data_IF_282098230975
#
_entry.id   IF_282098230975
#
_cell.length_a   1.000
_cell.length_b   1.000
_cell.length_c   1.000
_cell.angle_alpha   90.00
_cell.angle_beta   90.00
_cell.angle_gamma   90.00
#
_symmetry.space_group_name_H-M   'P 1'
#
loop_
_entity.id
_entity.type
_entity.pdbx_description
1 polymer ?
#
# COMPACT_ATOMS: atom_id res chain seq x y z
N UNK A 1 11.38 -3.83 -14.95
CA UNK A 1 11.31 -3.55 -13.75
C UNK A 1 10.39 -2.70 -13.05
N UNK A 2 9.23 -2.67 -12.34
CA UNK A 2 8.68 -1.34 -12.19
C UNK A 2 9.36 -1.37 -9.87
N UNK A 3 9.30 -0.15 -9.41
CA UNK A 3 9.80 -0.21 -8.11
C UNK A 3 8.36 0.22 -7.11
N UNK A 4 8.20 -0.97 -6.57
CA UNK A 4 7.25 -1.38 -5.90
C UNK A 4 7.76 -1.70 -4.35
N UNK A 5 8.96 -1.01 -4.09
CA UNK A 5 10.10 -1.78 -2.88
C UNK A 5 9.48 -2.09 -1.15
N UNK A 6 8.05 -1.70 -1.17
CA UNK A 6 7.20 -1.72 0.01
C UNK A 6 7.19 -3.37 0.09
N UNK A 7 7.04 -3.91 -1.16
CA UNK A 7 7.00 -5.58 -0.92
C UNK A 7 8.21 -5.82 -0.60
N UNK A 8 9.37 -5.61 0.10
CA UNK A 8 10.51 -6.03 0.31
C UNK A 8 10.34 -5.64 1.84
N UNK A 9 10.07 -4.67 2.25
CA UNK A 9 9.86 -4.58 4.00
C UNK A 9 9.36 -5.50 4.84
N UNK A 10 10.60 -5.27 5.67
CA UNK A 10 10.23 -6.83 6.75
C UNK A 10 8.85 -7.12 7.56
N UNK A 11 8.13 -6.30 8.16
CA UNK A 11 7.05 -6.39 7.96
C UNK A 11 5.93 -7.35 7.20
N UNK A 12 5.95 -6.79 5.74
CA UNK A 12 5.49 -7.23 4.66
C UNK A 12 5.97 -8.79 4.18
N UNK A 13 7.22 -9.04 4.20
CA UNK A 13 8.25 -10.04 3.86
C UNK A 13 7.38 -10.95 5.02
N UNK A 14 7.47 -10.86 6.26
CA UNK A 14 6.96 -11.44 7.40
C UNK A 14 5.46 -12.19 7.26
N UNK A 15 4.70 -10.86 7.36
CA UNK A 15 3.01 -11.15 6.69
C UNK A 15 2.80 -11.89 5.65
N UNK A 16 3.33 -11.95 4.23
CA UNK A 16 3.54 -12.68 3.39
C UNK A 16 4.10 -13.81 3.34
N UNK A 17 5.25 -14.35 4.35
CA UNK A 17 5.36 -15.55 4.69
C UNK A 17 4.42 -16.37 5.89
N UNK A 18 3.54 -15.62 6.41
CA UNK A 18 2.57 -16.25 7.25
C UNK A 18 1.09 -16.74 6.53
N UNK A 19 1.02 -15.75 5.27
CA UNK A 19 -0.14 -15.98 4.29
C UNK A 19 0.51 -17.43 3.59
N UNK A 20 1.18 -17.30 3.15
CA UNK A 20 1.74 -18.42 1.76
C UNK A 20 2.42 -19.88 3.00
N UNK A 21 2.94 -19.94 3.96
CA UNK A 21 2.98 -20.93 4.96
C UNK A 21 1.23 -21.23 5.23
N UNK A 22 -0.04 -20.75 5.16
CA UNK A 22 -1.10 -21.37 5.32
C UNK A 22 -1.36 -21.52 7.05
N UNK A 23 -0.01 -21.45 8.17
CA UNK A 23 -0.56 -20.77 9.30
C UNK A 23 -1.66 -20.83 9.88
N UNK A 24 -2.14 -19.47 9.54
CA UNK A 24 -3.49 -19.59 10.36
C UNK A 24 -4.37 -19.13 8.98
N UNK A 25 -4.61 -20.10 8.13
CA UNK A 25 -5.44 -20.53 6.79
C UNK A 25 -5.26 -19.35 5.99
N UNK A 26 -7.04 -18.99 5.82
CA UNK A 26 -6.65 -18.42 4.36
C UNK A 26 -7.09 -16.85 4.64
N UNK A 27 -6.24 -15.94 3.57
CA UNK A 27 -6.91 -14.54 3.71
C UNK A 27 -8.71 -14.79 3.18
N UNK A 28 -9.07 -13.99 4.13
CA UNK A 28 -10.75 -13.62 3.95
C UNK A 28 -10.86 -11.74 3.95
N UNK A 29 -9.92 -11.36 4.13
CA UNK A 29 -10.45 -10.02 3.78
C UNK A 29 -9.08 -8.66 4.23
N UNK A 30 -8.72 -7.92 3.52
CA UNK A 30 -7.86 -6.86 3.35
C UNK A 30 -8.70 -5.60 3.48
N UNK A 31 -7.37 -4.73 4.43
CA UNK A 31 -8.11 -3.25 4.35
C UNK A 31 -6.53 -2.05 4.16
N UNK A 32 -6.93 -1.50 3.17
CA UNK A 32 -5.66 -0.45 3.14
C UNK A 32 -6.19 0.82 3.26
N UNK A 33 -5.46 1.86 4.12
CA UNK A 33 -5.96 3.22 4.26
C UNK A 33 -4.71 3.91 4.37
N UNK A 34 -4.53 5.06 3.19
CA UNK A 34 -3.86 6.12 3.13
C UNK A 34 -4.54 7.45 3.61
N UNK A 35 -4.57 7.96 4.73
CA UNK A 35 -5.01 9.55 5.36
C UNK A 35 -3.94 10.46 5.04
N UNK A 36 -3.91 10.86 4.00
CA UNK A 36 -3.18 12.12 3.75
C UNK A 36 -3.64 13.02 3.74
N UNK A 37 -2.71 14.77 3.74
CA UNK A 37 -3.09 16.06 3.44
C UNK A 37 -2.05 16.63 2.73
N UNK A 38 -2.40 17.31 1.81
CA UNK A 38 -2.05 18.11 0.65
C UNK A 38 -2.34 19.20 0.59
N UNK A 39 -1.67 20.56 0.92
CA UNK A 39 -2.11 21.58 0.73
C UNK A 39 -1.73 22.02 -0.51
N UNK A 40 -2.61 23.25 -1.09
CA UNK A 40 -2.73 23.43 -2.09
C UNK A 40 -1.49 23.92 -3.19
N UNK A 41 -0.20 24.61 -2.38
CA UNK A 41 1.15 24.57 -2.15
C UNK A 41 1.49 23.39 -3.33
N UNK A 42 1.21 22.55 -2.77
CA UNK A 42 1.76 20.47 -3.13
C UNK A 42 1.89 20.89 -4.66
N UNK A 43 0.71 21.34 -5.30
CA UNK A 43 0.14 21.54 -6.52
C UNK A 43 0.53 22.72 -7.12
N UNK A 44 0.22 24.00 -6.61
CA UNK A 44 1.00 25.20 -7.15
C UNK A 44 2.57 25.89 -7.60
N UNK A 45 3.26 24.36 -6.40
CA UNK A 45 4.61 24.38 -7.22
C UNK A 45 5.22 23.47 -7.85
N UNK A 46 4.58 22.43 -8.68
CA UNK A 46 4.72 21.68 -9.16
C UNK A 46 3.04 21.39 -9.98
N UNK A 47 2.74 22.45 -10.41
CA UNK A 47 1.46 22.00 -11.03
C UNK A 47 0.87 20.62 -12.44
N UNK A 48 2.17 19.94 -12.92
CA UNK A 48 1.88 18.70 -13.13
C UNK A 48 0.99 17.93 -12.44
N UNK A 49 1.40 18.38 -11.04
CA UNK A 49 0.88 17.07 -10.43
C UNK A 49 -1.08 16.83 -10.56
N UNK A 50 -1.54 18.48 -10.47
CA UNK A 50 -2.73 18.61 -10.51
C UNK A 50 -3.00 18.08 -12.08
N UNK A 51 -2.52 17.48 -12.85
CA UNK A 51 -3.36 17.60 -14.29
C UNK A 51 -3.27 16.34 -14.70
N UNK A 52 -4.28 15.77 -15.22
CA UNK A 52 -4.60 14.44 -15.40
C UNK A 52 -3.39 13.95 -17.28
N UNK A 53 -2.95 15.16 -17.52
CA UNK A 53 -2.65 14.44 -18.90
C UNK A 53 -0.83 14.65 -18.79
N UNK A 54 -0.44 15.00 -17.08
CA UNK A 54 0.69 14.89 -17.46
C UNK A 54 1.48 14.02 -15.89
N UNK A 55 0.24 13.54 -14.83
CA UNK A 55 0.30 13.34 -13.75
C UNK A 55 -0.69 11.70 -14.18
N UNK A 56 -1.12 11.63 -15.13
CA UNK A 56 -2.03 10.31 -15.25
C UNK A 56 -3.29 9.95 -14.53
N UNK A 57 -3.28 10.79 -13.04
CA UNK A 57 -4.65 10.45 -12.02
C UNK A 57 -3.33 11.32 -10.83
N UNK A 58 -4.66 11.14 -9.77
CA UNK A 58 -4.24 11.82 -8.92
C UNK A 58 -3.73 11.29 -7.54
N UNK A 59 -4.38 11.15 -6.30
CA UNK A 59 -3.75 10.36 -4.98
C UNK A 59 -4.13 8.97 -5.27
N UNK A 60 -4.72 8.29 -5.98
CA UNK A 60 -4.70 6.86 -6.27
C UNK A 60 -3.17 6.47 -6.62
N UNK A 61 -2.98 7.31 -8.26
CA UNK A 61 -1.52 6.49 -8.84
C UNK A 61 -0.10 7.72 -7.89
N UNK A 62 -0.30 8.58 -6.97
CA UNK A 62 0.88 9.61 -7.06
C UNK A 62 1.33 9.06 -5.30
N UNK A 63 0.20 9.00 -4.14
CA UNK A 63 0.14 8.63 -3.35
C UNK A 63 -0.04 7.41 -2.56
N UNK A 64 -0.86 6.68 -3.00
CA UNK A 64 -1.51 5.13 -2.81
C UNK A 64 -1.22 3.98 -3.88
N UNK A 65 -0.60 3.77 -4.89
CA UNK A 65 -0.23 2.81 -5.52
C UNK A 65 0.55 1.88 -4.64
N UNK A 66 1.45 2.28 -3.76
CA UNK A 66 2.13 1.01 -3.14
C UNK A 66 1.47 0.34 -2.24
N UNK A 67 0.12 1.31 -1.57
CA UNK A 67 -1.15 0.86 -0.88
C UNK A 67 -1.40 -0.23 -1.45
N UNK A 68 -2.20 0.24 -2.39
CA UNK A 68 -2.83 -1.19 -3.63
C UNK A 68 -2.23 -1.89 -3.71
N UNK A 69 -0.86 -1.66 -4.20
CA UNK A 69 -0.12 -3.16 -5.01
C UNK A 69 -0.03 -3.76 -3.24
N UNK A 70 0.52 -3.47 -2.45
CA UNK A 70 0.20 -4.63 -1.07
C UNK A 70 -0.90 -5.04 -0.95
N UNK A 71 -2.10 -4.72 -1.12
CA UNK A 71 -3.37 -5.19 -1.48
C UNK A 71 -3.51 -6.66 -2.13
N UNK A 72 -3.01 -6.09 -3.30
CA UNK A 72 -3.06 -6.93 -4.26
C UNK A 72 -1.75 -7.88 -3.81
N UNK A 73 -0.71 -7.86 -3.56
CA UNK A 73 0.17 -8.80 -3.02
C UNK A 73 0.07 -9.66 -1.53
N UNK A 74 -0.78 -9.03 -0.78
CA UNK A 74 -0.90 -9.83 0.13
C UNK A 74 -2.67 -10.88 0.06
N UNK A 75 -3.42 -10.09 -0.31
CA UNK A 75 -4.66 -10.90 -0.84
C UNK A 75 -4.82 -11.57 -1.98
N UNK A 76 -3.86 -11.83 -3.08
CA UNK A 76 -3.93 -11.94 -4.21
C UNK A 76 -4.64 -11.28 -5.58
N UNK A 77 -4.87 -12.19 -6.68
CA UNK A 77 -5.71 -11.78 -7.64
C UNK A 77 -7.05 -11.16 -7.46
N UNK A 78 -7.27 -9.60 -8.28
CA UNK A 78 -8.79 -9.07 -7.61
C UNK A 78 -9.15 -9.35 -8.93
N UNK A 79 -10.25 -10.08 -8.77
CA UNK A 79 -11.55 -10.34 -9.51
C UNK A 79 -12.44 -9.06 -9.70
N UNK A 80 -12.26 -8.36 -9.05
CA UNK A 80 -13.51 -7.25 -9.06
C UNK A 80 -13.15 -5.75 -8.78
N UNK A 81 -13.22 -4.83 -8.70
CA UNK A 81 -13.19 -3.44 -8.53
C UNK A 81 -14.48 -2.79 -8.80
N UNK A 82 -14.95 -1.78 -7.37
CA UNK A 82 -15.74 -1.20 -7.59
C UNK A 82 -15.26 0.22 -6.99
N UNK A 83 -15.34 1.32 -7.31
CA UNK A 83 -14.47 2.11 -6.78
C UNK A 83 -15.20 3.72 -7.44
N UNK A 84 -15.45 4.75 -6.17
CA UNK A 84 -15.51 6.21 -6.46
C UNK A 84 -14.50 7.12 -6.39
N UNK A 85 -14.29 7.71 -7.15
CA UNK A 85 -13.01 8.84 -6.93
C UNK A 85 -13.77 10.16 -6.99
N UNK A 86 -13.19 10.96 -5.93
CA UNK A 86 -13.87 12.52 -5.75
C UNK A 86 -12.89 13.33 -5.92
N UNK A 87 -13.24 14.90 -6.19
CA UNK A 87 -12.17 16.12 -5.79
C UNK A 87 -13.09 16.54 -4.54
N UNK A 88 -12.37 16.63 -3.43
CA UNK A 88 -13.47 17.01 -1.91
C UNK A 88 -12.26 18.62 -1.56
N UNK A 89 -10.23 18.85 -2.47
CA UNK A 89 -10.18 20.07 -1.84
C UNK A 89 -10.79 20.53 -3.34
N UNK A 90 -11.53 22.02 -3.26
CA UNK A 90 -11.54 23.00 -4.04
C UNK A 90 -9.97 23.73 -4.62
N UNK A 91 -8.68 23.23 -5.14
CA UNK A 91 -7.72 23.33 -5.65
C UNK A 91 -7.70 24.34 -7.05
N UNK A 92 -8.88 23.39 -8.02
CA UNK A 92 -8.68 23.62 -9.38
C UNK A 92 -8.07 22.90 -10.19
N UNK A 93 -7.91 21.48 -9.37
CA UNK A 93 -7.21 20.73 -10.23
C UNK A 93 -7.88 19.36 -11.05
N UNK A 94 -7.16 18.90 -11.69
CA UNK A 94 -7.95 17.74 -12.75
C UNK A 94 -7.85 16.61 -12.34
N UNK A 95 -7.38 15.97 -11.56
CA UNK A 95 -7.37 14.81 -10.88
C UNK A 95 -7.86 14.72 -9.50
N UNK A 96 -8.20 13.35 -9.23
CA UNK A 96 -9.07 12.89 -7.61
C UNK A 96 -7.61 13.21 -6.89
N UNK A 97 -8.83 13.47 -6.01
CA UNK A 97 -7.97 14.07 -4.71
C UNK A 97 -8.61 12.73 -3.53
N UNK A 98 -9.48 12.15 -3.42
CA UNK A 98 -9.82 11.28 -2.81
C UNK A 98 -10.38 9.81 -3.58
N UNK A 99 -10.40 8.39 -3.14
CA UNK A 99 -10.80 7.90 -3.35
C UNK A 99 -11.18 6.40 -2.72
N UNK A 100 -12.18 5.77 -2.66
CA UNK A 100 -12.97 5.03 -2.07
C UNK A 100 -13.27 3.59 -2.92
N UNK A 101 -12.51 2.08 -2.45
CA UNK A 101 -12.89 1.06 -3.22
C UNK A 101 -13.56 0.32 -2.75
N UNK A 102 -13.92 -1.06 -3.14
CA UNK A 102 -13.81 -2.42 -2.78
C UNK A 102 -13.93 -4.00 -3.30
N UNK A 103 -13.19 -4.23 -3.26
CA UNK A 103 -11.80 -5.06 -3.91
C UNK A 103 -12.74 -7.07 -4.01
N UNK A 104 -12.95 -7.65 -4.45
CA UNK A 104 -13.25 -8.75 -4.74
C UNK A 104 -11.99 -9.62 -4.99
N UNK A 105 -11.55 -10.62 -4.62
CA UNK A 105 -10.36 -11.20 -4.68
C UNK A 105 -10.63 -12.69 -5.47
N UNK A 106 -10.00 -13.10 -6.28
CA UNK A 106 -10.14 -14.36 -7.18
C UNK A 106 -10.30 -15.46 -6.23
N UNK A 107 -9.70 -15.62 -5.18
CA UNK A 107 -9.96 -16.11 -3.77
C UNK A 107 -11.05 -16.63 -3.22
N UNK A 108 -12.20 -15.52 -3.42
CA UNK A 108 -13.11 -15.11 -2.17
C UNK A 108 -13.31 -14.15 -1.64
N UNK A 109 -12.08 -13.63 -1.10
CA UNK A 109 -11.75 -12.87 0.03
C UNK A 109 -12.48 -11.29 -0.45
N UNK A 110 -12.44 -10.63 0.21
CA UNK A 110 -12.92 -9.45 0.38
C UNK A 110 -12.21 -8.28 0.59
N UNK A 111 -11.76 -6.36 0.06
CA UNK A 111 -11.09 -5.78 0.29
C UNK A 111 -11.82 -4.34 0.53
N UNK A 112 -11.22 -3.76 1.55
CA UNK A 112 -11.54 -2.12 1.33
C UNK A 112 -9.90 -1.04 1.16
N UNK A 113 -10.38 -0.26 0.20
CA UNK A 113 -9.51 0.49 0.07
C UNK A 113 -10.03 1.86 0.09
N UNK A 114 -9.02 2.62 0.72
CA UNK A 114 -9.41 4.31 0.81
C UNK A 114 -8.01 4.96 0.87
N UNK A 115 -7.78 6.06 -0.23
CA UNK A 115 -6.69 6.92 -0.13
C UNK A 115 -7.40 8.52 -0.34
N UNK A 116 -6.94 9.24 0.40
CA UNK A 116 -6.86 10.69 0.54
C UNK A 116 -5.63 11.84 0.89
N UNK A 117 -5.95 12.80 -0.04
CA UNK A 117 -5.18 13.99 0.11
C UNK A 117 -6.04 14.87 1.01
N UNK A 118 -7.38 14.96 1.49
CA UNK A 118 -7.82 15.78 1.86
C UNK A 118 -8.21 15.57 3.48
N UNK A 119 -7.03 14.51 4.39
CA UNK A 119 -7.20 14.43 5.49
C UNK A 119 -6.78 15.89 6.45
N UNK A 120 -6.93 16.00 7.52
CA UNK A 120 -6.87 17.38 8.34
C UNK A 120 -5.30 17.39 8.45
N UNK A 121 -4.26 15.81 8.64
CA UNK A 121 -2.98 15.98 8.48
C UNK A 121 -2.67 14.36 8.26
N UNK A 122 -1.38 14.48 7.64
CA UNK A 122 -0.66 12.97 7.24
C UNK A 122 -0.85 12.28 8.71
N UNK A 123 -1.53 11.27 8.52
CA UNK A 123 -1.52 9.58 9.43
C UNK A 123 -1.20 8.59 8.95
N UNK A 124 -0.63 8.10 9.76
CA UNK A 124 0.20 6.49 9.22
C UNK A 124 -0.79 5.43 8.28
N UNK A 125 0.08 5.12 7.10
CA UNK A 125 -0.58 4.32 6.28
C UNK A 125 -1.10 3.17 7.00
N UNK A 126 -2.21 2.45 6.57
CA UNK A 126 -2.80 1.31 7.64
C UNK A 126 -3.18 0.16 6.39
N UNK A 127 -2.25 -0.97 6.51
CA UNK A 127 -2.67 -2.08 5.68
C UNK A 127 -2.84 -3.74 6.70
N UNK A 128 -4.23 -3.99 6.85
CA UNK A 128 -4.65 -4.72 7.73
C UNK A 128 -5.20 -6.41 6.70
N UNK A 129 -4.58 -7.03 7.34
CA UNK A 129 -5.09 -8.52 6.86
C UNK A 129 -6.05 -9.90 7.56
N UNK A 130 -7.18 -9.91 7.21
CA UNK A 130 -7.58 -10.72 8.14
C UNK A 130 -7.44 -12.34 7.43
N UNK A 131 -7.64 -12.94 8.16
CA UNK A 131 -7.45 -14.62 7.71
C UNK A 131 -8.38 -15.15 9.12
N UNK A 132 -8.19 -16.42 8.39
CA UNK A 132 -9.46 -17.71 9.25
C UNK A 132 -8.61 -17.28 10.79
N UNK A 133 -7.73 -17.43 11.42
CA UNK A 133 -7.22 -17.49 12.54
C UNK A 133 -6.92 -16.86 13.13
N UNK A 134 -6.53 -15.34 12.50
CA UNK A 134 -6.11 -14.56 12.77
C UNK A 134 -6.04 -12.94 12.06
N UNK A 135 -5.71 -11.61 12.92
CA UNK A 135 -5.77 -10.55 11.93
C UNK A 135 -4.31 -10.36 12.41
N UNK A 136 -4.05 -9.41 11.37
CA UNK A 136 -2.29 -8.69 11.24
C UNK A 136 -2.88 -7.38 10.85
N UNK A 137 -2.17 -6.33 10.80
CA UNK A 137 -1.98 -4.99 10.56
C UNK A 137 -0.86 -4.20 10.38
N UNK A 138 -0.57 -3.94 9.76
CA UNK A 138 0.85 -2.76 9.86
C UNK A 138 0.56 -1.68 9.94
N UNK A 139 1.23 -0.65 10.77
CA UNK A 139 0.70 0.24 11.06
C UNK A 139 1.90 0.83 11.66
N UNK A 140 2.44 2.52 11.20
CA UNK A 140 3.55 3.31 11.62
C UNK A 140 5.34 2.36 11.14
N UNK A 141 4.88 1.46 9.90
CA UNK A 141 6.19 0.41 9.58
C UNK A 141 5.94 -0.86 10.68
N UNK A 142 4.99 -1.09 11.59
CA UNK A 142 5.39 -1.69 12.65
C UNK A 142 4.00 -2.97 11.91
N UNK A 143 4.81 -4.22 12.29
CA UNK A 143 3.51 -5.64 12.03
C UNK A 143 2.74 -6.24 13.40
N UNK A 144 1.50 -5.92 13.61
CA UNK A 144 0.90 -6.61 14.76
C UNK A 144 -0.02 -7.21 14.13
N UNK A 145 0.43 -8.58 15.78
CA UNK A 145 -1.03 -9.61 15.52
C UNK A 145 -2.09 -9.01 16.15
N UNK A 146 -3.37 -9.09 15.83
CA UNK A 146 -4.20 -8.70 16.91
C UNK A 146 -5.31 -9.80 17.16
N UNK A 147 -5.94 -9.85 18.48
CA UNK A 147 -6.86 -10.70 18.85
C UNK A 147 -7.78 -10.28 19.02
N UNK A 148 -8.79 -11.42 19.36
CA UNK A 148 -10.61 -11.28 19.57
C UNK A 148 -10.33 -10.11 19.77
N UNK A 149 -9.92 -9.42 21.36
CA UNK A 149 -10.36 -8.61 22.28
C UNK A 149 -9.87 -6.73 22.00
N UNK A 150 -8.80 -7.17 20.41
CA UNK A 150 -8.18 -5.91 19.85
C UNK A 150 -6.79 -5.62 20.42
N UNK A 151 -6.29 -6.76 21.04
CA UNK A 151 -4.76 -6.20 21.56
C UNK A 151 -4.11 -6.33 20.64
N UNK A 152 -2.76 -6.01 20.73
CA UNK A 152 -2.03 -5.63 19.31
C UNK A 152 -0.58 -6.37 20.23
N UNK A 153 -0.19 -7.20 19.34
CA UNK A 153 1.51 -8.06 19.68
C UNK A 153 2.39 -7.39 18.65
N UNK A 154 3.08 -6.82 19.06
CA UNK A 154 3.75 -6.63 18.12
C UNK A 154 5.36 -7.29 17.52
N UNK A 155 5.20 -7.54 16.34
CA UNK A 155 5.74 -8.81 16.29
C UNK A 155 7.01 -8.22 15.19
N UNK A 156 7.19 -7.10 13.94
CA UNK A 156 8.37 -6.78 13.60
C UNK A 156 8.21 -5.22 12.98
N UNK A 157 9.23 -4.83 13.24
CA UNK A 157 9.62 -3.12 12.58
C UNK A 157 10.32 -3.30 11.26
N UNK A 158 10.03 -2.08 10.91
CA UNK A 158 10.38 -2.20 9.30
C UNK A 158 11.60 -1.15 10.04
N UNK A 159 12.94 -1.44 9.27
CA UNK A 159 14.11 -0.08 9.55
C UNK A 159 13.69 1.29 8.92
N UNK A 160 14.15 2.09 9.89
CA UNK A 160 13.69 3.59 9.68
C UNK A 160 14.74 4.21 8.97
N UNK A 161 15.05 4.46 8.17
CA UNK A 161 15.68 5.75 7.27
C UNK A 161 15.62 7.03 7.73
N UNK A 162 16.76 7.59 8.05
CA UNK A 162 16.51 9.26 8.15
C UNK A 162 16.17 9.82 7.12
N UNK A 163 14.93 11.13 7.78
CA UNK A 163 14.37 12.17 7.01
C UNK A 163 12.82 12.03 7.08
N UNK A 164 12.16 12.56 6.31
CA UNK A 164 10.93 12.97 6.58
C UNK A 164 9.95 11.83 5.18
N UNK A 165 10.29 10.59 4.50
CA UNK A 165 10.30 9.79 3.87
C UNK A 165 10.17 8.25 4.49
N UNK A 166 10.16 8.08 5.47
CA UNK A 166 10.39 7.11 6.38
C UNK A 166 9.45 5.85 5.61
N UNK A 167 7.98 6.05 5.69
CA UNK A 167 6.66 5.20 5.38
C UNK A 167 7.12 4.55 3.83
N UNK A 168 8.51 4.86 2.88
CA UNK A 168 8.23 4.64 2.26
C UNK A 168 9.80 2.95 2.74
N UNK A 169 9.33 3.01 4.16
CA UNK A 169 10.47 1.67 4.36
C UNK A 169 12.08 1.82 4.00
N UNK A 170 13.04 1.17 4.60
CA UNK A 170 14.30 1.36 3.69
C UNK A 170 14.70 -0.16 2.20
N UNK A 171 13.65 -0.58 1.93
CA UNK A 171 13.84 -1.61 0.97
C UNK A 171 13.65 -1.47 -0.24
N UNK A 172 14.55 0.21 -0.91
CA UNK A 172 14.88 0.19 -2.24
C UNK A 172 16.35 -0.48 -2.39
N UNK A 173 16.67 -0.72 -1.41
CA UNK A 173 18.23 -1.39 -1.90
C UNK A 173 18.16 -2.54 -2.59
N UNK A 174 17.03 -3.70 -1.08
CA UNK A 174 16.75 -5.12 -1.84
C UNK A 174 16.57 -5.10 -3.25
N UNK A 175 15.13 -4.05 -3.68
CA UNK A 175 14.41 -4.57 -5.17
C UNK A 175 15.57 -4.30 -5.97
N UNK A 176 16.42 -3.17 -5.60
CA UNK A 176 17.69 -2.97 -6.57
C UNK A 176 18.62 -3.85 -7.18
N UNK A 177 18.61 -4.39 -5.49
CA UNK A 177 20.30 -5.61 -5.66
C UNK A 177 18.99 -7.19 -6.23
N UNK A 178 17.90 -6.99 -5.64
CA UNK A 178 17.25 -8.35 -6.53
C UNK A 178 16.95 -8.20 -8.28
N UNK A 179 16.92 -6.94 -8.23
CA UNK A 179 16.63 -6.85 -10.28
C UNK A 179 17.69 -7.08 -10.76
N UNK A 180 19.39 -6.42 -10.40
CA UNK A 180 19.99 -6.59 -10.96
C UNK A 180 20.74 -8.53 -11.04
N UNK A 181 20.52 -8.58 -9.79
CA UNK A 181 20.81 -10.01 -9.89
C UNK A 181 20.02 -11.00 -11.08
N UNK A 182 18.82 -10.59 -10.98
CA UNK A 182 17.89 -11.61 -12.39
C UNK A 182 18.24 -11.03 -13.47
N UNK A 183 18.68 -10.17 -14.09
CA UNK A 183 19.55 -9.55 -15.19
C UNK A 183 20.91 -10.59 -15.40
N UNK A 184 21.88 -10.72 -14.22
CA UNK A 184 23.08 -11.29 -14.13
C UNK A 184 22.57 -12.98 -14.65
N UNK A 185 21.81 -13.00 -13.69
CA UNK A 185 21.20 -14.84 -14.06
C UNK A 185 20.30 -15.27 -15.13
N UNK A 186 19.81 -14.42 -15.83
CA UNK A 186 18.79 -14.61 -16.79
C UNK A 186 17.46 -14.64 -16.43
N UNK A 187 17.19 -14.41 -15.18
CA UNK A 187 16.25 -14.57 -14.11
C UNK A 187 15.04 -13.51 -14.76
N UNK A 188 13.79 -14.07 -14.14
CA UNK A 188 12.97 -12.89 -14.19
C UNK A 188 12.16 -13.06 -12.75
N UNK A 189 12.29 -13.10 -11.48
CA UNK A 189 11.76 -12.98 -10.05
C UNK A 189 12.05 -11.44 -9.68
N UNK A 190 11.88 -10.68 -10.36
CA UNK A 190 11.64 -8.99 -10.20
C UNK A 190 10.35 -8.54 -10.16
N UNK A 191 10.17 -7.03 -9.40
CA UNK A 191 8.31 -6.80 -9.84
C UNK A 191 8.43 -6.51 -10.90
N UNK A 192 7.46 -6.95 -11.54
CA UNK A 192 6.60 -6.49 -13.59
C UNK A 192 5.23 -6.03 -12.97
N UNK A 193 4.59 -5.73 -14.10
CA UNK A 193 3.12 -5.61 -15.01
C UNK A 193 2.95 -6.80 -15.44
#
# INVERSE_FOLDING_TARGET
GICLQNRFNESVETLKGFIDSGKYGKVTGTRGIVPWSREKSYYDVKPWRGKLETAGGGCMINQSVHTLDLLYHLGGPIAELKASVSQILDYGIEVEDTVAASLTYANGAHGLFMATNANYKNESVQISVQMEKAEFAIIDNVLYRIDAEGNRERLVEDERLPGTKFYYGASHGKLIARFYREIETGGRDYVHV
#
